data_IF_417208439742
#
_entry.id   IF_417208439742
#
_cell.length_a   1.000
_cell.length_b   1.000
_cell.length_c   1.000
_cell.angle_alpha   90.00
_cell.angle_beta   90.00
_cell.angle_gamma   90.00
#
_symmetry.space_group_name_H-M   'P 1'
#
loop_
_entity.id
_entity.type
_entity.pdbx_description
1 polymer ?
#
# COMPACT_ATOMS: atom_id res chain seq x y z
N UNK A 1 -4.53 -2.86 -9.13
CA UNK A 1 -4.25 -1.76 -8.22
C UNK A 1 -5.09 -1.41 -7.54
N UNK A 2 -5.64 -1.47 -5.84
CA UNK A 2 -6.90 -1.50 -5.60
C UNK A 2 -6.77 -1.14 -4.02
N UNK A 3 -8.07 -0.63 -3.46
CA UNK A 3 -8.12 -0.26 -1.84
C UNK A 3 -7.62 -1.13 -1.22
N UNK A 4 -7.80 -2.58 -1.11
CA UNK A 4 -7.66 -3.47 -0.27
C UNK A 4 -7.14 -4.70 -0.41
N UNK A 5 -6.30 -5.35 0.58
CA UNK A 5 -5.58 -6.35 0.46
C UNK A 5 -4.32 -6.45 -0.62
N UNK A 6 -4.00 -7.47 -0.83
CA UNK A 6 -2.89 -7.42 -1.83
C UNK A 6 -2.71 -6.17 -2.62
N UNK A 7 -3.85 -5.87 -3.63
CA UNK A 7 -3.45 -4.69 -4.40
C UNK A 7 -3.59 -3.43 -3.67
N UNK A 8 -3.87 -3.04 -2.81
CA UNK A 8 -3.38 -2.00 -1.70
C UNK A 8 -2.37 -2.05 -1.31
N UNK A 9 -1.75 -2.91 -1.05
CA UNK A 9 0.31 -2.61 -1.02
C UNK A 9 0.49 -2.51 -2.27
N UNK A 10 0.13 -3.07 -3.52
CA UNK A 10 0.76 -2.40 -4.86
C UNK A 10 0.70 -1.72 -4.91
N UNK A 11 -0.78 -0.47 -4.75
CA UNK A 11 -0.80 0.34 -5.02
C UNK A 11 0.08 1.46 -4.34
N UNK A 12 0.44 1.44 -3.21
CA UNK A 12 1.40 1.80 -2.02
C UNK A 12 2.43 1.77 -2.37
N UNK A 13 3.37 0.94 -2.97
CA UNK A 13 4.34 0.70 -3.63
C UNK A 13 4.46 1.26 -4.73
N UNK A 14 3.14 1.23 -5.91
CA UNK A 14 3.25 2.04 -7.03
C UNK A 14 3.36 4.10 -6.81
N UNK A 15 2.78 4.48 -5.88
CA UNK A 15 3.04 5.44 -5.52
C UNK A 15 3.92 6.37 -4.72
N UNK A 16 4.92 5.68 -3.78
CA UNK A 16 5.72 5.61 -3.42
C UNK A 16 6.90 5.68 -4.87
N UNK A 17 6.98 5.00 -5.35
CA UNK A 17 8.11 4.89 -6.69
C UNK A 17 7.71 6.42 -7.57
N UNK A 18 6.24 6.69 -7.90
CA UNK A 18 6.11 7.76 -8.62
C UNK A 18 6.02 9.15 -7.97
N UNK A 19 6.16 9.49 -6.33
CA UNK A 19 6.68 10.27 -5.59
C UNK A 19 7.75 10.72 -6.18
N UNK A 20 8.91 9.36 -5.39
CA UNK A 20 10.11 9.81 -6.05
C UNK A 20 10.91 9.96 -7.59
N UNK A 21 9.54 9.53 -8.05
CA UNK A 21 10.28 9.83 -9.55
C UNK A 21 9.81 11.24 -10.18
N UNK A 22 8.54 12.02 -9.43
CA UNK A 22 8.18 13.42 -9.41
C UNK A 22 9.36 14.16 -8.87
N UNK A 23 10.43 14.08 -8.04
CA UNK A 23 11.16 14.78 -7.43
C UNK A 23 12.66 14.81 -8.49
N UNK A 24 12.67 13.45 -9.18
CA UNK A 24 13.45 13.65 -10.38
C UNK A 24 13.03 14.36 -11.55
N UNK A 25 11.95 14.68 -11.80
CA UNK A 25 11.75 15.53 -13.40
C UNK A 25 10.26 15.94 -13.12
N UNK A 26 10.42 17.25 -13.09
CA UNK A 26 9.17 18.09 -12.78
C UNK A 26 8.19 17.91 -14.02
N UNK A 27 8.53 16.92 -14.75
CA UNK A 27 7.07 17.07 -15.36
C UNK A 27 6.39 15.02 -15.30
N UNK A 28 5.29 15.44 -14.65
CA UNK A 28 4.70 14.27 -13.80
C UNK A 28 3.90 13.48 -14.60
N UNK A 29 4.17 12.86 -15.68
CA UNK A 29 3.76 12.43 -16.78
C UNK A 29 4.20 11.33 -16.42
N UNK A 30 3.31 9.98 -16.46
CA UNK A 30 3.88 8.55 -17.65
C UNK A 30 5.13 8.48 -17.16
N UNK A 31 6.13 8.21 -15.74
CA UNK A 31 6.82 8.28 -15.25
C UNK A 31 7.33 6.31 -14.91
N UNK A 32 6.27 5.48 -14.47
CA UNK A 32 6.49 4.47 -14.20
C UNK A 32 6.09 3.83 -15.88
N UNK A 33 4.47 3.96 -15.74
CA UNK A 33 4.11 3.67 -17.28
C UNK A 33 5.15 3.58 -18.52
N UNK A 34 5.78 4.80 -18.37
CA UNK A 34 7.17 4.71 -19.58
C UNK A 34 8.12 3.67 -19.87
N UNK A 35 8.56 3.35 -18.01
CA UNK A 35 9.06 1.94 -18.05
C UNK A 35 8.86 0.31 -18.36
N UNK A 36 7.38 0.17 -18.33
CA UNK A 36 6.46 -0.69 -18.77
C UNK A 36 7.56 -1.53 -20.01
N UNK A 37 7.83 -0.93 -21.17
CA UNK A 37 8.32 -1.61 -22.58
C UNK A 37 9.69 -2.16 -22.00
N UNK A 38 10.64 -1.49 -21.97
CA UNK A 38 11.74 -2.05 -20.80
C UNK A 38 11.79 -3.09 -20.06
N UNK A 39 11.41 -3.24 -18.64
CA UNK A 39 11.10 -4.32 -17.96
C UNK A 39 10.29 -5.49 -19.17
N UNK A 40 9.20 -5.15 -19.40
CA UNK A 40 8.99 -6.15 -20.37
C UNK A 40 9.82 -7.25 -21.42
N UNK A 41 10.90 -6.43 -21.80
CA UNK A 41 11.59 -6.58 -22.69
C UNK A 41 12.82 -7.09 -22.25
N UNK A 42 13.02 -6.96 -20.72
CA UNK A 42 14.34 -7.90 -19.91
C UNK A 42 13.47 -8.78 -19.34
N UNK A 43 12.17 -8.88 -19.38
CA UNK A 43 11.82 -10.50 -18.34
C UNK A 43 10.84 -11.35 -18.91
N UNK A 44 10.75 -10.92 -20.84
CA UNK A 44 9.80 -11.97 -21.27
C UNK A 44 9.94 -13.18 -21.34
N UNK A 45 11.38 -13.36 -21.53
CA UNK A 45 11.81 -15.03 -21.69
C UNK A 45 11.46 -15.68 -20.46
N UNK A 46 11.60 -14.99 -19.58
CA UNK A 46 11.26 -15.66 -18.05
C UNK A 46 9.94 -15.50 -17.72
N UNK A 47 9.13 -14.43 -18.01
CA UNK A 47 7.94 -14.56 -17.26
C UNK A 47 7.21 -14.23 -19.06
N UNK A 48 6.59 -14.96 -19.78
CA UNK A 48 5.73 -14.63 -20.95
C UNK A 48 4.48 -13.91 -21.06
N UNK A 49 3.81 -13.80 -19.97
CA UNK A 49 2.85 -13.15 -19.13
C UNK A 49 3.08 -11.64 -19.36
N UNK A 50 3.90 -11.29 -19.24
CA UNK A 50 4.22 -9.53 -18.97
C UNK A 50 4.29 -9.46 -20.44
N UNK A 51 4.51 -10.31 -21.62
CA UNK A 51 4.42 -9.59 -22.97
C UNK A 51 2.98 -9.85 -23.38
N UNK A 52 2.47 -10.51 -23.03
CA UNK A 52 0.85 -10.45 -23.48
C UNK A 52 0.16 -9.86 -22.40
N UNK A 53 0.21 -9.08 -21.31
CA UNK A 53 -0.30 -8.33 -20.48
C UNK A 53 0.48 -6.83 -20.29
N UNK A 54 1.35 -6.49 -21.70
CA UNK A 54 2.37 -4.98 -21.26
C UNK A 54 1.45 -3.90 -21.69
N UNK A 55 0.24 -4.02 -22.51
CA UNK A 55 -0.73 -3.01 -22.58
C UNK A 55 -1.49 -2.96 -20.97
N UNK A 56 -1.91 -4.06 -20.88
CA UNK A 56 -3.06 -3.88 -19.43
C UNK A 56 -2.36 -3.35 -18.29
N UNK A 57 -0.94 -3.54 -17.85
CA UNK A 57 -0.58 -3.21 -16.76
C UNK A 57 0.11 -2.01 -17.08
N UNK A 58 0.44 -1.58 -18.39
CA UNK A 58 0.89 -0.08 -18.83
C UNK A 58 -0.55 1.24 -18.34
N UNK A 59 -1.53 0.61 -18.68
CA UNK A 59 -3.01 1.21 -19.05
C UNK A 59 -3.29 1.74 -17.22
N UNK A 60 -3.23 0.58 -16.85
CA UNK A 60 -3.37 0.33 -14.97
C UNK A 60 -2.50 1.26 -14.32
N UNK A 61 -0.72 1.43 -15.10
CA UNK A 61 -0.03 2.31 -14.22
C UNK A 61 -0.15 3.65 -14.59
N UNK A 62 -0.64 4.45 -16.06
CA UNK A 62 -1.57 5.23 -16.51
C UNK A 62 -2.23 6.02 -15.51
N UNK A 63 -3.26 4.86 -15.31
CA UNK A 63 -4.35 5.83 -14.69
C UNK A 63 -4.08 5.79 -13.17
N UNK A 64 -3.36 5.14 -12.55
CA UNK A 64 -2.78 5.21 -11.24
C UNK A 64 -1.96 6.86 -11.20
N UNK A 65 -1.34 6.92 -12.12
CA UNK A 65 -0.53 8.16 -12.10
C UNK A 65 -1.20 9.31 -12.23
N UNK A 66 -2.15 9.33 -12.84
CA UNK A 66 -3.13 10.07 -13.12
C UNK A 66 -3.77 10.83 -11.67
N UNK A 67 -4.69 9.64 -11.17
CA UNK A 67 -5.27 9.88 -10.42
C UNK A 67 -4.50 9.86 -8.81
N UNK A 68 -3.17 9.49 -8.89
CA UNK A 68 -2.33 9.72 -7.88
C UNK A 68 -1.75 11.79 -8.28
N UNK A 69 -1.39 11.79 -8.99
CA UNK A 69 -1.18 13.03 -9.39
C UNK A 69 -2.02 14.30 -9.05
N UNK A 70 -3.53 14.44 -9.22
CA UNK A 70 -4.58 14.99 -8.52
C UNK A 70 -4.85 14.96 -6.89
N UNK A 71 -4.19 13.64 -6.60
CA UNK A 71 -4.35 13.66 -4.96
C UNK A 71 -2.65 14.10 -4.33
N UNK A 72 -2.01 13.82 -5.22
CA UNK A 72 -0.66 14.60 -4.52
C UNK A 72 -0.85 16.68 -4.41
N UNK A 73 -1.37 16.94 -5.66
CA UNK A 73 -1.43 18.38 -5.62
C UNK A 73 -2.20 18.67 -4.49
N UNK A 74 -3.11 17.91 -4.61
CA UNK A 74 -4.21 18.39 -2.95
C UNK A 74 -3.60 17.78 -2.23
N UNK A 75 -3.00 16.70 -1.60
CA UNK A 75 -2.38 16.34 0.08
C UNK A 75 -1.27 17.69 -0.15
N UNK A 76 -0.61 18.44 -1.14
CA UNK A 76 0.41 19.11 -0.97
C UNK A 76 -0.28 20.50 -0.59
N UNK A 77 -1.21 21.32 -1.48
CA UNK A 77 -1.92 22.47 -1.08
C UNK A 77 -2.12 22.44 0.33
N UNK A 78 -3.21 21.72 0.58
CA UNK A 78 -3.34 21.35 2.17
C UNK A 78 -2.56 21.47 2.97
N UNK A 79 -1.33 20.92 2.98
CA UNK A 79 -0.33 20.90 3.74
C UNK A 79 0.62 22.34 3.87
N UNK A 80 0.32 22.70 2.75
CA UNK A 80 1.20 24.35 2.41
C UNK A 80 0.23 24.96 3.63
N UNK A 81 -1.17 25.17 2.77
CA UNK A 81 -2.31 25.94 3.64
C UNK A 81 -1.90 26.23 5.11
N UNK A 82 -1.87 24.74 5.72
CA UNK A 82 -1.87 24.25 7.33
C UNK A 82 -0.87 25.02 8.02
N UNK A 83 0.38 24.67 7.08
CA UNK A 83 1.49 25.02 7.62
C UNK A 83 1.78 26.69 7.82
N UNK A 84 1.71 27.51 6.69
CA UNK A 84 1.18 29.08 6.82
C UNK A 84 0.25 29.50 7.67
N UNK A 85 -0.88 28.73 7.85
CA UNK A 85 -1.85 29.10 9.33
C UNK A 85 -1.29 28.85 10.69
N UNK A 86 -0.21 27.82 10.90
CA UNK A 86 0.22 27.08 12.20
C UNK A 86 1.28 27.63 12.90
N UNK A 87 0.85 28.31 13.77
CA UNK A 87 2.49 28.92 14.45
C UNK A 87 3.41 27.88 15.06
N UNK A 88 2.91 27.05 14.70
CA UNK A 88 3.76 25.64 15.25
C UNK A 88 4.10 24.87 13.60
N UNK A 89 6.25 25.04 14.32
CA UNK A 89 6.42 24.25 13.08
C UNK A 89 6.00 22.54 12.67
N UNK A 90 4.86 22.15 13.04
CA UNK A 90 4.62 20.72 12.92
C UNK A 90 3.54 20.79 12.63
N UNK A 91 3.27 19.51 11.60
CA UNK A 91 2.28 18.59 11.08
C UNK A 91 1.41 17.76 12.25
N UNK A 92 0.19 18.40 12.66
CA UNK A 92 -0.62 17.56 13.53
C UNK A 92 -1.14 15.96 12.93
N UNK A 93 -1.01 15.23 13.73
CA UNK A 93 -1.54 13.63 13.95
C UNK A 93 -2.92 13.46 13.36
N UNK A 94 -3.64 14.44 13.32
CA UNK A 94 -4.90 14.87 12.56
C UNK A 94 -4.71 15.34 11.11
N UNK A 95 -4.02 15.88 10.80
CA UNK A 95 -3.17 16.94 8.93
C UNK A 95 -3.03 15.09 8.37
N UNK A 96 -1.93 14.34 9.26
CA UNK A 96 -1.13 13.48 8.57
C UNK A 96 -2.59 12.08 8.71
N UNK A 97 -3.10 11.88 9.55
CA UNK A 97 -4.23 10.90 8.95
C UNK A 97 -5.57 11.10 8.19
N UNK A 98 -5.92 12.79 7.66
CA UNK A 98 -6.61 13.10 6.75
C UNK A 98 -6.18 12.94 5.56
N UNK A 99 -4.67 13.47 5.11
CA UNK A 99 -3.84 13.03 4.48
C UNK A 99 -3.87 11.49 3.50
N UNK A 100 -3.23 10.57 4.63
CA UNK A 100 -3.70 9.39 4.50
C UNK A 100 -5.20 8.89 4.00
N UNK A 101 -5.95 9.07 5.22
CA UNK A 101 -7.43 8.59 4.63
C UNK A 101 -7.97 8.84 3.55
N UNK A 102 -8.27 10.64 3.35
CA UNK A 102 -8.39 11.04 2.26
C UNK A 102 -8.33 11.54 0.67
N UNK A 103 -6.78 11.10 0.74
CA UNK A 103 -6.15 11.93 -0.20
C UNK A 103 -5.09 10.58 -0.63
N UNK A 104 -4.82 9.71 -0.01
CA UNK A 104 -4.31 8.42 0.53
C UNK A 104 -2.99 8.68 -0.39
N UNK A 105 -2.09 9.57 0.71
CA UNK A 105 -0.84 10.39 0.85
C UNK A 105 -0.42 8.77 2.20
N UNK A 106 0.09 8.14 1.86
CA UNK A 106 1.13 7.37 3.22
C UNK A 106 1.64 8.54 4.39
N UNK A 107 1.83 7.52 5.13
CA UNK A 107 2.59 9.03 6.48
C UNK A 107 4.02 9.00 6.37
N UNK A 108 4.48 7.67 5.16
CA UNK A 108 5.96 7.87 5.22
C UNK A 108 6.40 9.28 4.54
N UNK A 109 5.49 9.40 2.68
CA UNK A 109 5.23 10.69 2.18
C UNK A 109 4.94 11.93 3.20
N UNK A 110 4.45 11.79 3.96
CA UNK A 110 3.93 13.26 5.07
C UNK A 110 5.42 13.32 6.11
N UNK A 111 5.93 12.16 5.84
CA UNK A 111 7.51 12.12 7.32
C UNK A 111 8.83 13.20 5.98
N UNK A 112 8.16 12.49 4.99
CA UNK A 112 9.89 13.54 3.93
C UNK A 112 9.55 14.59 3.78
N UNK A 113 8.17 14.94 3.01
CA UNK A 113 7.61 16.32 3.04
C UNK A 113 8.11 17.21 4.24
N UNK A 114 7.57 16.44 5.63
CA UNK A 114 8.02 17.43 6.75
C UNK A 114 9.59 17.73 7.23
N UNK A 115 10.43 16.79 7.22
CA UNK A 115 12.13 16.91 6.58
C UNK A 115 12.21 17.77 5.84
N UNK A 116 11.93 17.59 4.30
CA UNK A 116 12.31 18.84 3.29
C UNK A 116 11.87 20.04 4.28
N UNK A 117 10.98 20.69 4.91
CA UNK A 117 10.06 21.65 5.50
C UNK A 117 10.71 21.75 6.68
N UNK A 118 11.99 21.13 7.38
CA UNK A 118 12.33 21.04 9.08
C UNK A 118 11.26 21.40 9.88
N UNK A 119 10.39 20.09 9.54
CA UNK A 119 8.67 20.50 9.93
C UNK A 119 8.98 19.33 10.83
N UNK A 120 8.16 18.55 12.54
CA UNK A 120 7.94 18.27 13.03
C UNK A 120 6.31 17.12 12.92
N UNK A 121 6.47 16.11 12.84
CA UNK A 121 5.04 15.34 12.91
C UNK A 121 4.49 14.89 14.12
N UNK A 122 3.20 14.99 14.46
CA UNK A 122 2.95 14.24 15.13
C UNK A 122 2.26 13.05 15.25
N UNK A 123 3.27 11.82 14.91
CA UNK A 123 2.82 10.54 14.90
C UNK A 123 2.01 10.16 15.62
N UNK A 124 2.02 10.33 17.26
CA UNK A 124 1.38 9.95 18.21
C UNK A 124 -0.06 9.72 17.77
N UNK A 125 -0.37 11.32 17.54
CA UNK A 125 -1.63 11.30 17.14
C UNK A 125 -2.34 10.38 15.93
N UNK A 126 -1.37 10.51 14.83
CA UNK A 126 -1.50 9.69 13.74
C UNK A 126 -2.13 8.35 14.16
N UNK A 127 -1.42 7.63 14.53
CA UNK A 127 -1.22 6.32 15.24
C UNK A 127 -2.24 6.08 16.15
N UNK A 128 -2.64 7.35 16.58
CA UNK A 128 -4.44 7.12 17.41
C UNK A 128 -5.35 6.75 16.84
N UNK A 129 -5.70 7.54 15.69
CA UNK A 129 -6.55 7.86 14.64
C UNK A 129 -6.78 6.54 13.97
N UNK A 130 -5.52 6.04 13.87
CA UNK A 130 -5.48 4.85 12.73
C UNK A 130 -5.77 3.74 13.21
N UNK A 131 -5.63 3.55 15.03
CA UNK A 131 -6.24 2.45 15.33
C UNK A 131 -7.78 2.93 15.77
N UNK A 132 -8.29 3.85 16.08
CA UNK A 132 -9.61 3.88 16.06
C UNK A 132 -10.33 3.56 15.00
N UNK A 133 -9.74 4.19 13.70
CA UNK A 133 -10.13 3.71 12.43
C UNK A 133 -10.24 2.15 12.11
N UNK A 134 -9.33 1.14 12.20
CA UNK A 134 -8.91 -0.25 12.26
C UNK A 134 -10.09 -0.56 13.20
N UNK A 135 -10.52 -0.14 14.70
CA UNK A 135 -11.74 -0.64 15.48
C UNK A 135 -12.56 -0.72 15.00
N UNK A 136 -13.51 0.64 14.80
CA UNK A 136 -14.42 0.75 13.44
C UNK A 136 -14.28 -0.35 12.03
N UNK A 137 -13.53 -0.09 11.50
CA UNK A 137 -13.53 -1.36 10.64
C UNK A 137 -13.97 -2.78 11.10
N UNK A 138 -13.27 -3.09 11.92
CA UNK A 138 -12.94 -4.47 12.35
C UNK A 138 -14.79 -4.75 12.99
N UNK A 139 -15.22 -3.63 14.07
CA UNK A 139 -16.68 -3.74 14.46
C UNK A 139 -17.84 -3.79 13.03
N UNK A 140 -17.25 -3.08 12.10
CA UNK A 140 -18.06 -3.33 10.78
C UNK A 140 -18.25 -4.55 10.13
N UNK A 141 -16.41 -5.14 10.23
CA UNK A 141 -16.50 -6.86 9.49
C UNK A 141 -17.43 -7.58 9.88
N UNK A 142 -18.53 -7.74 9.87
CA UNK A 142 -18.79 -9.42 10.34
C UNK A 142 -17.95 -10.46 9.61
N UNK A 143 -16.44 -10.54 9.98
CA UNK A 143 -15.67 -11.43 9.10
C UNK A 143 -15.82 -12.89 10.63
N UNK A 144 -16.73 -13.35 10.10
CA UNK A 144 -16.71 -14.93 10.70
C UNK A 144 -15.42 -15.31 10.22
N UNK A 145 -14.70 -15.96 11.25
CA UNK A 145 -13.68 -16.77 11.01
C UNK A 145 -13.99 -18.10 10.65
N UNK A 146 -14.15 -18.64 9.42
CA UNK A 146 -14.32 -19.77 9.11
C UNK A 146 -13.67 -21.01 9.38
N UNK A 147 -12.69 -20.40 10.65
CA UNK A 147 -12.08 -21.55 11.05
C UNK A 147 -12.26 -21.57 12.66
N UNK A 148 -12.53 -22.38 13.06
CA UNK A 148 -12.84 -22.88 14.42
C UNK A 148 -11.54 -22.14 15.49
N UNK A 149 -12.29 -21.66 16.73
CA UNK A 149 -11.36 -21.05 17.41
C UNK A 149 -10.80 -22.28 18.14
N UNK A 150 -10.58 -23.21 18.21
CA UNK A 150 -10.19 -24.48 18.85
C UNK A 150 -9.42 -25.36 17.83
N UNK A 151 -8.69 -25.06 17.10
CA UNK A 151 -7.64 -25.60 15.89
C UNK A 151 -5.91 -25.44 16.96
N UNK A 152 -6.30 -26.42 18.00
CA UNK A 152 -4.40 -26.78 18.26
C UNK A 152 -4.01 -27.59 17.39
N UNK A 153 -3.29 -26.56 16.93
CA UNK A 153 -2.17 -27.31 15.70
C UNK A 153 -1.26 -27.59 16.53
N UNK A 154 -0.28 -28.90 16.41
CA UNK A 154 0.27 -29.67 17.43
C UNK A 154 1.63 -29.49 17.08
N UNK A 155 1.90 -28.40 16.21
CA UNK A 155 2.75 -27.73 15.65
C UNK A 155 3.02 -26.59 14.42
N UNK A 156 4.15 -25.47 14.99
CA UNK A 156 4.29 -24.44 14.08
C UNK A 156 4.64 -24.40 12.95
N UNK A 157 4.28 -24.05 11.95
CA UNK A 157 4.42 -24.33 10.41
C UNK A 157 5.98 -23.42 10.32
N UNK A 158 6.81 -24.10 9.65
CA UNK A 158 8.08 -23.89 9.11
C UNK A 158 7.86 -23.06 7.98
N UNK A 159 8.38 -21.92 7.68
CA UNK A 159 8.49 -21.23 6.05
C UNK A 159 9.96 -21.58 6.05
N UNK A 160 10.19 -22.09 4.49
CA UNK A 160 10.98 -22.43 3.72
C UNK A 160 10.98 -21.95 2.37
N UNK A 161 10.44 -20.43 2.41
CA UNK A 161 10.48 -20.55 0.61
C UNK A 161 11.31 -18.89 0.83
N UNK A 162 12.47 -19.01 1.76
CA UNK A 162 13.55 -18.18 1.11
C UNK A 162 14.87 -19.38 0.64
N UNK A 163 14.86 -20.30 0.51
CA UNK A 163 15.86 -21.43 0.62
C UNK A 163 15.44 -22.31 -0.35
N UNK A 164 13.92 -22.76 -0.39
CA UNK A 164 13.48 -23.95 -1.56
C UNK A 164 12.24 -22.87 -1.76
N UNK A 165 11.76 -23.12 -3.53
CA UNK A 165 11.10 -22.72 -4.44
C UNK A 165 9.90 -23.84 -4.29
N UNK A 166 9.98 -25.02 -3.35
CA UNK A 166 8.68 -25.99 -3.35
C UNK A 166 9.48 -27.51 -2.15
N UNK A 167 8.22 -27.77 -1.70
CA UNK A 167 8.75 -28.69 -0.09
C UNK A 167 7.39 -29.62 -0.67
N UNK A 168 7.78 -30.70 -0.16
CA UNK A 168 7.12 -31.74 0.54
C UNK A 168 6.49 -31.51 1.57
N UNK A 169 5.09 -31.91 1.50
CA UNK A 169 4.13 -31.46 2.67
C UNK A 169 3.38 -32.65 2.85
N UNK A 170 2.38 -32.38 4.28
CA UNK A 170 1.53 -33.44 4.95
C UNK A 170 0.22 -33.03 4.78
N UNK A 171 -0.98 -32.94 4.15
CA UNK A 171 -1.81 -32.70 4.92
C UNK A 171 -2.42 -32.99 6.07
N UNK A 172 -2.40 -32.21 6.69
CA UNK A 172 -2.78 -33.02 8.75
C UNK A 172 -4.29 -32.76 8.78
N UNK A 173 -5.02 -31.89 8.05
CA UNK A 173 -6.58 -31.31 8.64
C UNK A 173 -6.77 -30.60 7.37
N UNK A 174 -8.34 -30.87 6.99
CA UNK A 174 -9.10 -30.60 6.15
C UNK A 174 -10.41 -29.97 6.80
N UNK A 175 -10.87 -28.74 6.45
CA UNK A 175 -12.17 -28.52 6.76
C UNK A 175 -12.57 -28.01 5.26
N UNK A 176 -14.12 -28.25 5.61
CA UNK A 176 -15.05 -27.41 4.77
C UNK A 176 -15.93 -27.43 5.36
N UNK A 177 -16.39 -25.48 4.90
CA UNK A 177 -17.25 -25.26 5.88
C UNK A 177 -17.14 -24.94 7.05
N UNK A 178 -15.97 -24.91 7.80
CA UNK A 178 -15.73 -24.54 9.31
C UNK A 178 -15.98 -26.39 9.84
N UNK A 179 -15.89 -27.32 9.52
CA UNK A 179 -16.63 -28.47 9.96
C UNK A 179 -15.16 -29.59 9.35
N UNK A 180 -14.23 -30.23 10.42
CA UNK A 180 -13.41 -31.25 10.27
C UNK A 180 -14.22 -32.15 9.17
N UNK A 181 -13.20 -32.21 8.23
CA UNK A 181 -13.62 -33.75 7.39
C UNK A 181 -12.17 -34.40 7.51
N UNK A 182 -12.90 -35.66 7.31
CA UNK A 182 -11.37 -36.84 7.04
C UNK A 182 -11.00 -37.04 6.14
#
# INVERSE_FOLDING_TARGET
IGNEGRNYVLRRIVRRALRHGYKLNDKHVNTLSSLVPFVVNLYKELYPELKKNESLIRDALVEEELKFNVTLNQGMNLLETEIKNSKNKSISGELAFKLYDTYGFPLDMTLDFAREMNLEVDVKGYDELMNQQKTRAKESSSFESLLPSSIDLVEDTKFIGYEDDSAKAEIKIIFQDGIQTK
#
